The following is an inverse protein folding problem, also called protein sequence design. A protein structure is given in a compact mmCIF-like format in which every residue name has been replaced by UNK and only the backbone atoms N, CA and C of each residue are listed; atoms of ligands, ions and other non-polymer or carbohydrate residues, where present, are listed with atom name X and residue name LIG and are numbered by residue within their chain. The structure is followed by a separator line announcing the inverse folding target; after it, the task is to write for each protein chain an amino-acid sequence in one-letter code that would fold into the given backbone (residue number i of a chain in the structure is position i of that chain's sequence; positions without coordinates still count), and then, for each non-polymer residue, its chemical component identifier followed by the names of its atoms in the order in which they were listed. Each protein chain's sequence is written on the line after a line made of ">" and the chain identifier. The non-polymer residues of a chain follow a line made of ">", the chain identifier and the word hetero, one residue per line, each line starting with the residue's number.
data_IF_214813645640
#
_entry.id   IF_214813645640
#
_cell.length_a   1.000
_cell.length_b   1.000
_cell.length_c   1.000
_cell.angle_alpha   90.00
_cell.angle_beta   90.00
_cell.angle_gamma   90.00
#
_symmetry.space_group_name_H-M   'P 1'
#
loop_
_entity.id
_entity.type
_entity.pdbx_description
1 polymer ?
#
# COMPACT_ATOMS: atom_id res chain seq x y z
N UNK A 1 -21.77 28.67 31.42
CA UNK A 1 -21.45 30.03 31.83
C UNK A 1 -19.92 30.52 31.82
N UNK A 2 -19.10 29.81 32.03
CA UNK A 2 -17.59 30.36 31.83
C UNK A 2 -17.18 30.65 30.50
N UNK A 3 -17.77 30.00 30.11
CA UNK A 3 -17.04 29.67 28.34
C UNK A 3 -17.80 30.84 27.44
N UNK A 4 -19.05 31.37 27.94
CA UNK A 4 -19.77 32.72 27.19
C UNK A 4 -18.88 33.82 28.18
N UNK A 5 -18.82 33.98 29.08
CA UNK A 5 -17.69 35.07 29.58
C UNK A 5 -16.81 35.35 29.17
N UNK A 6 -15.95 33.91 28.57
CA UNK A 6 -14.52 34.30 27.94
C UNK A 6 -15.01 34.48 26.32
N UNK A 7 -16.35 34.25 25.51
CA UNK A 7 -16.18 35.13 24.45
C UNK A 7 -16.56 36.10 24.68
N UNK A 8 -17.16 36.60 25.47
CA UNK A 8 -17.77 38.10 26.10
C UNK A 8 -16.50 39.01 26.06
N UNK A 9 -15.67 38.42 26.76
CA UNK A 9 -14.37 39.02 27.18
C UNK A 9 -13.56 39.46 25.59
N UNK A 10 -13.24 38.22 25.07
CA UNK A 10 -12.47 38.17 23.71
C UNK A 10 -13.11 39.74 23.12
N UNK A 11 -14.48 39.67 22.61
CA UNK A 11 -15.02 40.81 22.02
C UNK A 11 -14.78 42.17 22.13
N UNK A 12 -14.49 42.02 23.47
CA UNK A 12 -14.13 43.57 23.96
C UNK A 12 -12.50 44.16 24.12
N UNK A 13 -11.60 43.23 23.57
CA UNK A 13 -10.08 43.65 23.80
C UNK A 13 -10.04 43.78 22.18
N UNK A 14 -9.31 44.95 22.59
CA UNK A 14 -8.30 45.52 21.24
C UNK A 14 -7.35 44.27 20.69
N UNK A 15 -7.18 44.41 19.11
CA UNK A 15 -6.28 43.53 18.59
C UNK A 15 -4.96 43.19 19.39
N UNK A 16 -3.94 44.25 20.15
CA UNK A 16 -2.88 44.18 20.65
C UNK A 16 -3.22 42.99 21.94
N UNK A 17 -4.28 43.18 22.98
CA UNK A 17 -4.55 42.37 23.84
C UNK A 17 -4.63 40.96 23.92
N UNK A 18 -5.16 40.61 22.34
CA UNK A 18 -5.72 38.87 22.08
C UNK A 18 -4.16 38.40 21.57
N UNK A 19 -3.81 39.22 21.22
CA UNK A 19 -2.37 38.27 20.95
C UNK A 19 -1.51 38.11 22.51
N UNK A 20 -1.60 38.72 23.47
CA UNK A 20 -1.32 38.52 24.75
C UNK A 20 -1.77 37.58 25.53
N UNK A 21 -3.01 37.47 25.82
CA UNK A 21 -4.30 35.94 25.90
C UNK A 21 -3.56 34.87 25.09
N UNK A 22 -3.37 35.09 23.86
CA UNK A 22 -3.51 33.83 23.05
C UNK A 22 -1.78 33.14 23.36
N UNK A 23 -1.13 34.70 23.72
CA UNK A 23 0.44 33.48 23.63
C UNK A 23 0.63 33.24 25.48
N UNK A 24 -0.30 33.52 26.51
CA UNK A 24 -0.69 33.22 27.81
C UNK A 24 -1.57 31.87 28.02
N UNK A 25 -2.30 31.78 26.99
CA UNK A 25 -3.03 30.28 27.04
C UNK A 25 -2.48 29.18 26.16
N UNK A 26 -0.79 29.57 25.21
CA UNK A 26 0.54 28.47 24.99
C UNK A 26 0.73 28.55 25.47
N UNK A 27 1.37 29.12 26.68
CA UNK A 27 2.60 29.18 27.43
C UNK A 27 1.82 28.09 28.55
N UNK A 28 0.53 28.30 29.00
CA UNK A 28 0.01 27.24 30.26
C UNK A 28 -0.61 26.21 29.90
N UNK A 29 -0.73 25.46 28.37
CA UNK A 29 -0.64 24.24 27.19
C UNK A 29 0.99 23.83 27.40
N UNK A 30 1.73 24.36 26.82
CA UNK A 30 2.86 23.96 27.38
C UNK A 30 3.56 23.69 28.15
N UNK A 31 3.25 24.36 29.68
CA UNK A 31 3.32 23.90 30.97
C UNK A 31 2.87 22.68 31.31
N UNK A 32 1.43 22.15 30.98
CA UNK A 32 0.69 21.25 30.92
C UNK A 32 1.29 19.77 30.73
N UNK A 33 1.79 20.36 29.12
CA UNK A 33 1.97 19.29 28.56
C UNK A 33 3.44 18.57 29.25
N UNK A 34 4.70 19.80 29.79
CA UNK A 34 5.49 19.10 30.34
C UNK A 34 5.57 18.75 31.88
N UNK A 35 4.09 19.13 32.71
CA UNK A 35 3.75 17.86 33.63
C UNK A 35 3.30 17.16 33.37
N UNK A 36 2.67 16.74 32.36
CA UNK A 36 1.90 15.63 31.72
C UNK A 36 3.37 14.37 31.44
N UNK A 37 4.49 15.37 30.46
CA UNK A 37 5.60 14.54 30.17
C UNK A 37 6.57 13.79 31.26
N UNK A 38 6.65 14.93 32.26
CA UNK A 38 7.23 14.33 33.39
C UNK A 38 6.60 13.08 34.48
N UNK A 39 5.15 12.98 34.25
CA UNK A 39 4.34 12.09 34.97
C UNK A 39 4.62 10.99 34.26
N UNK A 40 4.71 10.92 32.84
CA UNK A 40 4.89 9.89 32.19
C UNK A 40 6.63 9.24 32.06
N UNK A 41 7.10 9.90 32.53
CA UNK A 41 8.64 9.54 32.80
C UNK A 41 8.75 9.12 33.93
N UNK A 42 8.20 9.50 34.86
CA UNK A 42 8.10 8.74 36.03
C UNK A 42 7.22 7.63 36.42
N UNK A 43 6.47 7.21 35.88
CA UNK A 43 5.90 6.11 35.80
C UNK A 43 6.80 4.88 34.56
N UNK A 44 7.76 5.08 33.95
CA UNK A 44 8.06 4.35 33.30
C UNK A 44 9.37 3.87 34.23
N UNK A 45 9.89 5.01 34.95
CA UNK A 45 11.21 4.44 35.85
C UNK A 45 10.49 3.57 36.86
N UNK A 46 9.31 3.88 37.62
CA UNK A 46 9.03 2.94 38.67
C UNK A 46 8.76 1.08 38.32
N UNK A 47 8.53 1.03 36.98
CA UNK A 47 8.10 -0.61 35.98
C UNK A 47 9.57 -1.11 35.79
N UNK A 48 11.20 -0.88 35.73
CA UNK A 48 12.08 -0.85 35.81
C UNK A 48 13.17 -1.70 36.51
N UNK A 49 12.53 -1.64 38.33
CA UNK A 49 13.36 -2.17 39.28
C UNK A 49 12.20 -3.34 39.51
N UNK A 50 11.71 -4.18 39.25
CA UNK A 50 11.31 -5.57 39.79
C UNK A 50 11.38 -6.24 38.70
N UNK A 51 12.28 -7.37 38.90
CA UNK A 51 12.87 -8.79 38.09
C UNK A 51 14.28 -8.84 38.25
N UNK A 52 14.56 -8.95 39.52
CA UNK A 52 15.25 -9.25 39.64
C UNK A 52 15.43 -10.86 41.42
N UNK A 53 15.69 -12.12 41.04
CA UNK A 53 15.48 -12.99 42.06
C UNK A 53 14.11 -14.22 41.39
N UNK A 54 14.19 -15.38 40.95
CA UNK A 54 14.66 -16.82 41.86
C UNK A 54 14.75 -17.78 40.77
N UNK A 55 16.27 -18.32 40.63
CA UNK A 55 16.27 -19.95 40.61
C UNK A 55 15.65 -20.97 40.01
N UNK A 56 15.83 -21.87 39.38
CA UNK A 56 16.47 -23.58 39.63
C UNK A 56 15.42 -24.48 38.74
N UNK A 57 16.67 -25.19 37.92
CA UNK A 57 16.70 -26.62 38.28
C UNK A 57 15.45 -27.54 37.90
N UNK A 58 15.68 -28.41 36.52
CA UNK A 58 15.62 -29.77 36.03
C UNK A 58 15.56 -30.29 34.62
N UNK A 59 16.68 -30.86 34.26
CA UNK A 59 16.59 -31.95 33.66
C UNK A 59 15.78 -32.81 32.50
N UNK A 60 16.80 -32.98 31.46
CA UNK A 60 16.88 -34.80 30.65
C UNK A 60 16.32 -34.87 29.59
N UNK A 61 16.93 -35.47 28.84
CA UNK A 61 16.64 -36.94 27.96
C UNK A 61 16.11 -36.70 26.30
N UNK A 62 17.13 -37.16 25.31
CA UNK A 62 17.08 -37.71 24.34
C UNK A 62 16.18 -38.89 23.54
N UNK A 63 16.15 -38.39 22.57
CA UNK A 63 16.04 -40.12 21.67
C UNK A 63 16.33 -39.59 20.27
N UNK A 64 16.98 -40.42 19.25
CA UNK A 64 17.17 -40.29 18.32
C UNK A 64 15.81 -41.03 16.96
N UNK A 65 15.42 -40.76 16.18
CA UNK A 65 15.47 -41.67 15.07
C UNK A 65 15.01 -41.50 13.83
N UNK A 66 15.54 -41.18 12.49
CA UNK A 66 15.34 -41.75 11.00
C UNK A 66 13.72 -41.92 10.16
N UNK A 67 14.61 -40.88 9.16
CA UNK A 67 14.09 -41.94 7.53
C UNK A 67 12.85 -41.52 7.52
N UNK A 68 12.45 -40.56 6.13
CA UNK A 68 12.40 -40.98 4.94
C UNK A 68 11.64 -39.87 4.09
N UNK A 69 12.70 -39.28 3.01
CA UNK A 69 12.15 -38.07 2.05
C UNK A 69 10.51 -38.76 0.98
N UNK A 70 9.57 -37.51 0.90
CA UNK A 70 9.33 -36.99 0.02
C UNK A 70 9.38 -37.07 -1.63
N UNK A 71 7.91 -36.87 -1.75
CA UNK A 71 7.42 -36.72 -3.32
C UNK A 71 6.15 -35.90 -3.11
N UNK A 72 6.20 -34.89 -2.78
CA UNK A 72 5.08 -33.86 -2.85
C UNK A 72 5.36 -32.79 -3.73
N UNK A 73 5.34 -32.64 -5.15
CA UNK A 73 5.36 -31.62 -6.21
C UNK A 73 5.09 -30.20 -5.76
N UNK A 74 5.27 -29.36 -4.56
CA UNK A 74 5.25 -27.62 -4.94
C UNK A 74 6.69 -26.92 -5.20
N UNK A 75 6.93 -26.96 -6.37
CA UNK A 75 8.01 -26.05 -6.51
C UNK A 75 7.29 -24.86 -8.00
N UNK A 76 7.47 -24.10 -7.14
CA UNK A 76 7.62 -22.18 -7.63
C UNK A 76 6.25 -21.46 -8.17
N UNK A 77 5.59 -20.51 -7.44
CA UNK A 77 5.53 -19.76 -7.77
C UNK A 77 5.43 -19.01 -6.71
N UNK A 78 6.50 -17.85 -6.83
CA UNK A 78 6.79 -16.17 -6.53
C UNK A 78 8.07 -15.50 -7.20
N UNK A 79 8.00 -15.40 -8.17
CA UNK A 79 9.07 -14.55 -9.08
C UNK A 79 8.21 -13.38 -9.01
N UNK A 80 8.03 -12.55 -8.51
CA UNK A 80 7.67 -10.68 -8.86
C UNK A 80 8.27 -9.89 -7.75
N UNK A 81 9.86 -9.86 -7.38
CA UNK A 81 10.42 -9.34 -6.92
C UNK A 81 10.73 -8.20 -8.08
N UNK A 82 9.84 -7.17 -8.42
CA UNK A 82 10.86 -6.34 -9.89
C UNK A 82 11.97 -5.94 -8.76
N UNK A 83 12.95 -6.38 -9.23
CA UNK A 83 14.23 -5.74 -8.62
C UNK A 83 15.23 -6.16 -10.15
N UNK A 84 15.49 -4.83 -10.79
CA UNK A 84 16.28 -4.65 -11.84
C UNK A 84 17.41 -3.49 -11.65
N UNK A 85 18.60 -4.41 -11.32
CA UNK A 85 19.76 -3.92 -11.24
C UNK A 85 19.92 -3.03 -12.57
N UNK A 86 20.37 -1.70 -12.08
CA UNK A 86 21.37 -0.92 -12.61
C UNK A 86 22.52 -1.34 -12.44
N UNK A 87 22.99 -2.35 -13.77
CA UNK A 87 24.44 -2.23 -13.74
C UNK A 87 24.98 -1.15 -15.11
N UNK A 88 25.34 0.11 -14.56
CA UNK A 88 26.10 1.02 -15.23
C UNK A 88 27.66 0.65 -15.84
N UNK A 89 27.84 0.16 -16.93
CA UNK A 89 28.80 -0.31 -18.01
C UNK A 89 29.25 0.67 -18.38
N UNK A 90 30.03 1.47 -17.98
CA UNK A 90 30.57 2.86 -18.73
C UNK A 90 32.23 1.99 -18.80
N UNK A 91 32.49 1.05 -20.24
CA UNK A 91 33.75 0.86 -20.42
C UNK A 91 34.72 2.26 -20.93
N UNK A 92 35.22 2.42 -19.96
CA UNK A 92 36.00 3.66 -20.97
C UNK A 92 37.71 2.91 -20.91
N UNK A 93 38.46 2.58 -22.03
CA UNK A 93 39.78 1.96 -21.89
C UNK A 93 40.80 3.35 -21.62
N UNK A 94 41.18 4.03 -20.68
CA UNK A 94 42.96 3.85 -20.57
C UNK A 94 43.96 3.54 -19.82
N UNK A 95 44.63 2.86 -20.73
CA UNK A 95 46.01 2.69 -19.71
C UNK A 95 46.88 3.73 -19.47
N UNK A 96 47.11 3.51 -17.70
CA UNK A 96 48.85 3.45 -17.74
C UNK A 96 49.22 3.13 -16.37
N UNK A 97 50.53 2.76 -15.81
CA UNK A 97 51.11 1.63 -15.37
C UNK A 97 51.41 3.20 -14.24
N UNK A 98 51.76 2.22 -13.26
CA UNK A 98 52.68 2.54 -12.18
C UNK A 98 52.65 4.26 -10.70
N UNK A 99 52.98 3.87 -9.35
CA UNK A 99 53.27 4.87 -8.63
C UNK A 99 52.57 6.13 -8.29
N UNK A 100 51.82 5.33 -7.21
CA UNK A 100 52.15 5.91 -5.95
C UNK A 100 51.58 5.79 -4.83
N UNK A 101 52.35 4.98 -3.71
CA UNK A 101 51.90 5.41 -2.31
C UNK A 101 51.93 6.23 -1.83
N UNK A 102 50.95 6.94 -1.58
CA UNK A 102 50.48 8.35 -0.53
C UNK A 102 49.74 8.50 0.15
N UNK A 103 49.65 7.79 1.32
CA UNK A 103 48.80 8.01 2.13
C UNK A 103 47.33 9.66 2.44
N UNK A 104 46.35 9.23 2.31
CA UNK A 104 45.37 10.54 2.77
C UNK A 104 44.03 9.82 3.38
N UNK A 105 44.36 9.73 4.86
CA UNK A 105 42.75 9.37 5.15
C UNK A 105 41.45 9.84 4.61
N UNK A 106 40.81 9.39 4.32
CA UNK A 106 39.58 9.97 3.69
C UNK A 106 38.50 8.96 4.43
N UNK A 107 38.13 9.12 5.42
CA UNK A 107 37.40 8.95 5.85
C UNK A 107 36.05 8.83 5.39
N UNK A 108 36.07 7.74 5.68
CA UNK A 108 34.86 6.74 3.93
C UNK A 108 33.61 6.65 5.08
N UNK A 109 33.08 8.00 5.57
CA UNK A 109 31.59 8.28 6.20
C UNK A 109 30.82 8.16 4.88
N UNK A 110 31.22 7.27 4.02
CA UNK A 110 30.11 7.00 2.65
C UNK A 110 28.63 5.98 3.24
N UNK A 111 27.88 6.86 4.36
CA UNK A 111 26.81 5.78 5.02
C UNK A 111 25.72 6.07 3.63
N UNK A 112 25.84 4.66 3.32
CA UNK A 112 25.56 4.63 2.22
C UNK A 112 23.83 4.64 1.64
N UNK A 113 23.76 5.64 1.31
CA UNK A 113 21.55 6.35 1.28
C UNK A 113 21.00 5.59 0.75
N UNK A 114 20.40 5.05 1.85
CA UNK A 114 18.87 3.93 1.53
C UNK A 114 18.34 4.33 0.43
N UNK A 115 18.01 3.15 -0.45
CA UNK A 115 16.84 3.50 -1.46
C UNK A 115 15.02 3.49 -0.90
N UNK A 116 14.38 4.29 -1.42
CA UNK A 116 12.62 4.08 -1.33
C UNK A 116 12.32 2.93 -0.92
N UNK A 117 12.93 1.74 -1.98
CA UNK A 117 12.64 0.26 -2.18
C UNK A 117 13.46 -0.39 -0.35
N UNK A 118 14.44 0.38 0.59
CA UNK A 118 14.91 -0.33 0.85
C UNK A 118 14.34 0.14 2.75
N UNK A 119 13.75 0.87 2.98
CA UNK A 119 12.96 1.34 4.15
C UNK A 119 12.30 0.13 4.59
N UNK A 120 12.37 0.35 6.44
CA UNK A 120 12.50 -0.62 7.00
C UNK A 120 11.27 -0.19 8.00
N UNK A 121 10.68 -1.39 8.48
CA UNK A 121 9.91 -0.58 9.77
C UNK A 121 10.23 0.13 10.83
N UNK A 122 11.15 0.64 10.95
CA UNK A 122 11.68 1.67 12.10
C UNK A 122 11.59 3.19 11.13
N UNK A 123 12.06 3.35 9.93
CA UNK A 123 12.20 4.10 9.02
C UNK A 123 10.54 4.61 8.85
N UNK A 124 9.51 3.63 8.25
CA UNK A 124 8.23 3.82 8.38
C UNK A 124 7.73 4.59 9.77
N UNK A 125 8.26 3.84 10.78
CA UNK A 125 7.82 4.82 12.32
C UNK A 125 8.32 5.93 12.76
N UNK A 126 8.87 6.49 11.83
CA UNK A 126 9.39 8.11 12.03
C UNK A 126 8.61 9.13 11.44
N UNK A 127 7.96 8.56 10.81
CA UNK A 127 6.56 9.75 9.96
C UNK A 127 5.14 9.33 10.68
N UNK A 128 4.79 10.75 11.20
CA UNK A 128 3.58 10.72 11.67
C UNK A 128 2.57 11.21 10.50
N UNK A 129 1.40 10.09 10.94
CA UNK A 129 -0.04 10.26 9.98
C UNK A 129 -1.12 10.39 11.39
N UNK A 130 -2.22 10.97 10.89
CA UNK A 130 -3.46 10.97 11.33
C UNK A 130 -4.86 9.82 10.35
N UNK A 131 -5.41 8.69 11.31
CA UNK A 131 -5.76 8.12 10.89
C UNK A 131 -7.39 9.72 10.30
N UNK A 132 -7.93 9.34 9.18
CA UNK A 132 -9.10 10.00 8.90
C UNK A 132 -9.86 9.51 8.43
N UNK A 133 -11.12 9.33 8.75
CA UNK A 133 -12.43 8.52 8.33
C UNK A 133 -13.12 9.31 7.15
N UNK A 134 -13.03 10.23 7.11
CA UNK A 134 -13.94 11.36 5.77
C UNK A 134 -13.34 10.66 4.71
N UNK A 135 -14.65 10.83 4.02
CA UNK A 135 -14.34 10.85 2.06
C UNK A 135 -12.88 11.09 1.72
N UNK A 136 -12.83 10.84 0.42
CA UNK A 136 -12.28 11.28 -0.57
C UNK A 136 -11.97 12.38 -0.71
N UNK A 137 -10.96 13.59 -0.62
CA UNK A 137 -11.09 14.84 -1.02
C UNK A 137 -10.68 14.65 -2.47
N UNK A 138 -11.38 15.17 -3.05
CA UNK A 138 -10.71 15.53 -4.78
C UNK A 138 -10.96 16.82 -5.40
N UNK A 139 -11.42 18.23 -4.42
CA UNK A 139 -11.11 19.56 -4.25
C UNK A 139 -10.36 20.28 -5.38
N UNK A 140 -9.52 19.82 -4.55
CA UNK A 140 -7.70 20.57 -5.18
C UNK A 140 -7.52 19.86 -6.10
N UNK A 141 -7.72 18.92 -6.37
CA UNK A 141 -7.45 17.87 -7.62
C UNK A 141 -8.16 18.68 -8.53
N UNK A 142 -9.53 18.35 -8.44
CA UNK A 142 -10.87 19.15 -9.93
C UNK A 142 -10.52 20.52 -9.92
N UNK A 143 -10.36 21.17 -9.05
CA UNK A 143 -9.60 22.80 -9.02
C UNK A 143 -8.57 22.79 -10.36
N UNK A 144 -7.88 22.34 -10.34
CA UNK A 144 -6.58 22.45 -10.87
C UNK A 144 -6.56 21.43 -11.94
N UNK A 145 -7.09 20.35 -11.72
CA UNK A 145 -7.16 19.64 -13.61
C UNK A 145 -7.87 20.64 -14.26
N UNK A 146 -9.53 21.30 -13.53
CA UNK A 146 -9.97 22.12 -14.78
C UNK A 146 -9.06 23.61 -15.04
N UNK A 147 -8.35 23.85 -14.66
CA UNK A 147 -7.37 24.88 -15.02
C UNK A 147 -6.00 24.63 -15.69
N UNK A 148 -5.44 23.69 -15.95
CA UNK A 148 -4.64 23.09 -16.60
C UNK A 148 -5.25 22.37 -17.87
N UNK A 149 -6.20 21.59 -17.66
CA UNK A 149 -7.17 20.84 -18.94
C UNK A 149 -8.22 21.18 -19.17
N UNK A 150 -8.72 22.49 -19.58
CA UNK A 150 -10.06 22.80 -19.21
C UNK A 150 -10.96 22.42 -20.71
N UNK A 151 -10.64 21.35 -21.23
CA UNK A 151 -11.16 21.01 -22.30
C UNK A 151 -11.04 19.54 -22.09
N UNK A 152 -10.95 19.17 -21.61
CA UNK A 152 -10.31 17.62 -20.89
C UNK A 152 -11.77 17.06 -19.85
N UNK A 153 -12.11 15.95 -20.20
CA UNK A 153 -13.04 15.18 -19.84
C UNK A 153 -12.66 15.11 -18.45
N UNK A 154 -13.66 15.69 -17.16
CA UNK A 154 -12.80 15.20 -15.97
C UNK A 154 -13.37 14.03 -15.62
N UNK A 155 -12.25 13.50 -14.52
CA UNK A 155 -12.35 12.14 -14.52
C UNK A 155 -13.31 11.83 -13.24
N UNK A 156 -14.18 10.82 -13.42
CA UNK A 156 -15.01 10.57 -12.24
C UNK A 156 -14.72 10.00 -11.07
N UNK A 157 -15.28 11.00 -9.52
CA UNK A 157 -15.46 9.97 -8.23
C UNK A 157 -14.86 8.31 -8.38
N UNK A 158 -15.68 8.02 -8.87
CA UNK A 158 -15.15 6.30 -8.60
C UNK A 158 -14.09 6.00 -9.28
N UNK A 159 -13.93 6.61 -10.46
CA UNK A 159 -12.50 6.03 -11.25
C UNK A 159 -11.34 6.54 -10.44
N UNK A 160 -11.59 7.87 -9.58
CA UNK A 160 -10.38 8.38 -8.85
C UNK A 160 -10.24 7.49 -7.87
N UNK A 161 -11.56 7.14 -7.40
CA UNK A 161 -11.19 5.94 -6.10
C UNK A 161 -10.30 4.88 -6.29
N UNK A 162 -11.11 4.32 -6.98
CA UNK A 162 -9.95 3.21 -7.84
C UNK A 162 -9.15 3.06 -8.02
N UNK A 163 -8.71 4.07 -8.89
CA UNK A 163 -7.15 4.93 -9.09
C UNK A 163 -6.03 5.00 -7.80
N UNK A 164 -6.53 5.52 -6.81
CA UNK A 164 -5.87 5.41 -5.66
C UNK A 164 -5.66 3.98 -5.26
N UNK A 165 -6.36 3.36 -5.13
CA UNK A 165 -6.27 1.86 -4.73
C UNK A 165 -5.21 0.98 -5.61
N UNK A 166 -5.23 1.38 -6.93
CA UNK A 166 -4.83 0.44 -8.28
C UNK A 166 -3.03 1.08 -7.67
N UNK A 167 -2.90 2.16 -7.91
CA UNK A 167 -1.61 3.06 -7.76
C UNK A 167 -0.59 2.73 -6.59
N UNK A 168 -2.23 2.73 -5.27
CA UNK A 168 -1.19 2.11 -3.76
C UNK A 168 -0.82 0.86 -4.17
N UNK A 169 -1.66 0.11 -4.43
CA UNK A 169 -0.83 -1.46 -4.87
C UNK A 169 -0.17 -1.43 -6.00
N UNK A 170 -0.12 -1.09 -7.10
CA UNK A 170 0.99 -1.33 -8.42
C UNK A 170 2.00 -0.43 -8.80
N UNK A 171 1.69 1.17 -8.10
CA UNK A 171 2.44 2.33 -8.62
C UNK A 171 3.28 2.18 -8.36
N UNK A 172 4.49 3.32 -8.71
CA UNK A 172 5.79 3.55 -8.35
C UNK A 172 6.42 5.34 -8.79
N UNK A 173 6.80 5.60 -7.60
CA UNK A 173 7.16 7.20 -7.86
C UNK A 173 8.76 6.81 -7.52
N UNK A 174 9.37 7.60 -8.82
CA UNK A 174 10.80 7.20 -9.05
C UNK A 174 11.58 8.77 -8.69
N UNK A 175 12.30 9.01 -7.87
CA UNK A 175 13.36 10.10 -7.36
C UNK A 175 14.94 9.51 -7.80
N UNK A 176 14.59 9.81 -9.50
CA UNK A 176 16.39 9.59 -10.09
C UNK A 176 17.10 10.57 -8.95
N UNK A 177 18.87 10.75 -9.28
CA UNK A 177 19.95 11.68 -8.79
C UNK A 177 19.50 13.03 -9.86
N UNK A 178 19.22 12.65 -11.01
CA UNK A 178 19.11 13.92 -12.22
C UNK A 178 17.62 14.44 -11.58
N UNK A 179 17.35 14.69 -10.92
CA UNK A 179 16.06 15.39 -10.75
C UNK A 179 14.65 14.78 -11.62
N UNK A 180 15.05 13.88 -12.27
CA UNK A 180 13.60 13.71 -13.56
C UNK A 180 12.70 12.65 -12.48
N UNK A 181 11.69 13.85 -11.80
CA UNK A 181 10.96 12.55 -10.97
C UNK A 181 9.53 11.79 -12.25
N UNK A 182 9.83 10.65 -11.78
CA UNK A 182 8.25 10.46 -12.91
C UNK A 182 7.10 9.21 -11.95
N UNK A 183 5.77 9.04 -12.13
CA UNK A 183 4.89 8.44 -11.96
C UNK A 183 4.96 7.25 -12.53
N UNK A 184 5.12 5.72 -12.34
CA UNK A 184 4.88 4.61 -13.28
C UNK A 184 4.06 3.83 -12.79
N UNK A 185 3.40 2.95 -13.53
CA UNK A 185 2.66 1.60 -13.56
C UNK A 185 3.28 0.84 -14.82
N UNK A 186 4.00 -0.31 -14.12
CA UNK A 186 4.38 -1.39 -15.01
C UNK A 186 3.58 -2.81 -14.94
N UNK A 187 2.74 -2.79 -16.08
CA UNK A 187 2.01 -3.86 -16.03
C UNK A 187 2.26 -5.39 -17.41
N UNK A 188 2.04 -6.35 -17.41
CA UNK A 188 1.72 -7.53 -18.33
C UNK A 188 0.76 -7.27 -19.61
N UNK A 189 1.30 -7.14 -20.43
CA UNK A 189 0.18 -6.94 -21.40
C UNK A 189 -1.10 -7.41 -21.90
N UNK A 190 -1.54 -8.53 -20.48
CA UNK A 190 -2.70 -9.02 -20.23
C UNK A 190 -3.33 -7.82 -19.96
N UNK A 191 -2.71 -6.59 -19.06
CA UNK A 191 -3.32 -5.35 -18.73
C UNK A 191 -3.19 -3.99 -19.25
N UNK A 192 -2.66 -4.66 -20.49
CA UNK A 192 -2.76 -3.48 -21.57
C UNK A 192 -3.64 -2.20 -21.42
N UNK A 193 -4.96 -2.86 -21.77
CA UNK A 193 -6.16 -2.52 -21.73
C UNK A 193 -5.96 -1.05 -20.63
N UNK A 194 -6.18 -1.56 -19.24
CA UNK A 194 -6.40 -0.76 -17.98
C UNK A 194 -4.97 0.59 -18.15
N UNK A 195 -3.87 0.07 -18.36
CA UNK A 195 -3.33 0.84 -18.56
C UNK A 195 -3.54 1.97 -19.90
N UNK A 196 -4.08 2.30 -21.10
CA UNK A 196 -4.70 2.91 -21.55
C UNK A 196 -6.13 3.45 -21.30
N UNK A 197 -6.75 2.44 -20.22
CA UNK A 197 -7.71 3.04 -19.55
C UNK A 197 -7.78 4.22 -18.27
N UNK A 198 -6.52 3.88 -17.97
CA UNK A 198 -6.07 4.95 -16.89
C UNK A 198 -5.41 6.62 -17.44
N UNK A 199 -4.47 6.01 -18.62
CA UNK A 199 -4.29 7.37 -19.71
C UNK A 199 -5.06 7.89 -19.85
N UNK A 200 -6.00 7.26 -20.62
CA UNK A 200 -7.50 8.09 -20.88
C UNK A 200 -8.47 8.57 -20.37
N UNK A 201 -8.83 8.02 -19.20
CA UNK A 201 -9.69 8.80 -17.72
C UNK A 201 -8.77 10.26 -17.03
N UNK A 202 -7.35 9.54 -16.88
CA UNK A 202 -6.82 10.64 -16.19
C UNK A 202 -6.53 12.33 -17.34
N UNK A 203 -6.35 11.74 -19.13
CA UNK A 203 -5.97 12.75 -19.61
C UNK A 203 -4.39 13.10 -19.43
N UNK A 204 -3.67 11.82 -18.93
CA UNK A 204 -2.57 11.86 -18.21
C UNK A 204 -1.43 11.05 -18.77
N UNK A 205 0.04 11.48 -19.27
CA UNK A 205 1.27 10.26 -19.03
C UNK A 205 0.81 9.57 -20.60
N UNK A 206 1.75 8.75 -20.72
CA UNK A 206 1.92 7.58 -22.30
C UNK A 206 2.01 6.23 -21.40
N UNK A 207 1.16 5.50 -22.06
CA UNK A 207 1.50 4.15 -22.22
C UNK A 207 2.94 3.59 -23.62
N UNK A 208 3.76 2.74 -23.23
CA UNK A 208 5.01 2.67 -23.73
C UNK A 208 5.16 1.04 -23.34
N UNK A 209 5.50 0.28 -24.58
CA UNK A 209 6.10 -1.15 -24.42
C UNK A 209 8.00 -1.17 -23.21
N UNK A 210 7.72 -1.79 -22.54
CA UNK A 210 8.90 -1.27 -21.59
C UNK A 210 9.89 -2.56 -21.51
N UNK A 211 9.21 -3.83 -21.94
CA UNK A 211 10.42 -5.25 -22.31
C UNK A 211 9.69 -5.66 -23.36
N UNK A 212 10.27 -6.08 -24.05
CA UNK A 212 9.71 -7.55 -25.38
C UNK A 212 9.96 -8.69 -24.03
N UNK A 213 11.23 -9.06 -23.82
CA UNK A 213 11.22 -10.37 -22.70
C UNK A 213 10.53 -10.57 -22.15
N UNK A 214 9.81 -9.54 -21.19
CA UNK A 214 8.57 -9.95 -19.86
C UNK A 214 7.59 -9.39 -20.43
N UNK A 215 7.42 -9.39 -21.56
CA UNK A 215 5.63 -8.65 -22.50
C UNK A 215 5.28 -7.55 -21.44
N UNK A 216 6.37 -6.65 -21.34
CA UNK A 216 5.21 -6.02 -20.02
C UNK A 216 5.21 -4.38 -21.26
N UNK A 217 4.10 -3.76 -20.24
CA UNK A 217 4.04 -2.33 -20.66
C UNK A 217 4.10 -1.27 -19.65
N UNK A 218 4.25 -0.34 -19.63
CA UNK A 218 4.44 1.01 -18.75
C UNK A 218 3.83 2.03 -19.31
N UNK A 219 2.74 2.54 -17.87
CA UNK A 219 1.92 3.91 -18.23
C UNK A 219 3.08 4.38 -17.06
N UNK A 220 3.24 5.73 -17.67
CA UNK A 220 4.53 6.48 -17.23
C UNK A 220 4.14 8.48 -17.30
N UNK A 221 4.29 8.79 -15.99
CA UNK A 221 4.33 10.82 -16.39
C UNK A 221 5.32 11.17 -15.80
N UNK A 222 5.82 12.14 -16.94
CA UNK A 222 7.14 12.97 -16.18
C UNK A 222 6.45 13.99 -16.57
N UNK A 223 5.33 15.06 -17.19
CA UNK A 223 4.90 16.53 -17.17
C UNK A 223 5.04 16.76 -16.03
N UNK A 224 5.72 17.80 -15.27
CA UNK A 224 5.23 18.17 -14.03
C UNK A 224 4.02 18.70 -14.00
N UNK A 225 3.24 19.33 -14.57
CA UNK A 225 1.59 19.57 -14.41
C UNK A 225 1.22 18.64 -14.24
N UNK A 226 0.94 17.58 -15.22
CA UNK A 226 0.76 15.83 -14.63
C UNK A 226 0.79 15.26 -13.55
N UNK A 227 1.99 15.54 -13.01
CA UNK A 227 3.02 15.05 -11.74
C UNK A 227 2.32 15.72 -10.69
N UNK A 228 2.24 17.03 -10.88
CA UNK A 228 0.77 18.00 -9.89
C UNK A 228 -0.26 17.77 -9.65
N UNK A 229 -1.07 17.47 -10.52
CA UNK A 229 -2.36 16.71 -10.21
C UNK A 229 -2.90 15.50 -9.84
N UNK A 230 -1.25 14.46 -9.91
CA UNK A 230 -1.82 13.52 -9.25
C UNK A 230 -1.11 13.31 -7.44
N UNK A 231 0.18 14.64 -7.84
CA UNK A 231 0.09 15.08 -6.04
C UNK A 231 -0.79 15.05 -5.08
N UNK A 232 -2.03 16.04 -6.17
CA UNK A 232 -3.24 16.74 -5.71
C UNK A 232 -4.01 15.88 -5.29
N UNK A 233 -4.36 14.20 -5.81
CA UNK A 233 -4.91 13.64 -6.21
C UNK A 233 -4.61 12.36 -4.74
N UNK A 234 -3.03 12.37 -4.72
CA UNK A 234 -2.73 11.62 -3.08
C UNK A 234 -2.57 12.50 -2.31
N UNK A 235 -2.09 13.76 -2.17
CA UNK A 235 -2.14 14.22 -0.67
C UNK A 235 -2.96 14.38 0.42
N UNK A 236 -3.46 13.41 1.54
CA UNK A 236 -4.38 13.78 2.18
C UNK A 236 -5.17 12.32 1.70
N UNK A 237 -4.92 11.70 0.98
CA UNK A 237 -5.96 10.52 0.07
C UNK A 237 -5.34 9.43 0.13
N UNK A 238 -4.03 9.31 0.65
CA UNK A 238 -3.66 8.10 0.83
C UNK A 238 -3.76 7.30 2.09
N UNK A 239 -4.37 5.64 2.12
CA UNK A 239 -4.89 4.63 2.36
C UNK A 239 -3.52 4.14 3.11
N UNK A 240 -2.45 3.58 2.49
CA UNK A 240 -1.50 2.63 2.89
C UNK A 240 -0.42 3.57 3.67
N UNK A 241 0.30 3.36 4.96
CA UNK A 241 0.86 4.34 5.43
C UNK A 241 2.46 4.48 4.80
N UNK A 242 2.61 3.29 4.21
CA UNK A 242 4.15 2.83 3.46
C UNK A 242 4.03 3.94 1.78
N UNK A 243 3.28 3.83 1.53
CA UNK A 243 2.98 4.75 0.40
C UNK A 243 2.32 6.00 0.41
N UNK A 244 2.04 6.82 2.15
CA UNK A 244 2.13 8.18 2.12
C UNK A 244 3.37 8.38 2.54
N UNK A 245 4.30 7.47 3.27
CA UNK A 245 5.81 8.25 3.10
C UNK A 245 7.05 8.07 2.19
N UNK A 246 6.41 7.32 1.16
CA UNK A 246 6.81 7.35 -0.10
C UNK A 246 6.07 8.83 -1.10
N UNK A 247 5.23 9.24 -1.16
CA UNK A 247 4.68 10.18 -1.64
C UNK A 247 5.61 11.58 -0.74
N UNK A 248 5.47 11.41 0.64
CA UNK A 248 5.75 12.63 1.34
C UNK A 248 7.48 12.92 0.98
N UNK A 249 7.93 11.75 0.91
CA UNK A 249 9.50 12.13 0.54
C UNK A 249 9.62 12.46 -1.34
N UNK A 250 8.68 12.10 -1.88
CA UNK A 250 8.62 12.48 -3.55
C UNK A 250 7.66 14.12 -3.64
N UNK A 251 7.06 14.59 -2.81
CA UNK A 251 6.37 15.35 -2.27
C UNK A 251 7.85 16.34 -2.40
N UNK A 252 8.36 16.24 -1.13
CA UNK A 252 9.86 16.90 -0.24
C UNK A 252 10.85 17.15 -1.98
N UNK A 253 10.86 15.80 -2.45
CA UNK A 253 12.27 16.60 -3.38
C UNK A 253 11.26 17.22 -4.79
N UNK A 254 10.15 17.02 -4.89
CA UNK A 254 9.72 17.98 -6.04
C UNK A 254 9.95 19.40 -5.66
N UNK A 255 9.44 19.57 -4.02
CA UNK A 255 9.48 21.05 -3.40
C UNK A 255 10.38 21.54 -3.53
N UNK A 256 12.01 20.97 -3.64
CA UNK A 256 13.39 21.35 -3.83
C UNK A 256 13.47 22.14 -5.53
N UNK A 257 12.98 21.43 -6.61
CA UNK A 257 12.60 21.43 -7.62
C UNK A 257 11.97 22.63 -7.58
N UNK A 258 10.80 22.93 -7.24
CA UNK A 258 9.79 24.00 -6.98
C UNK A 258 10.70 25.08 -6.40
N UNK A 259 11.38 25.37 -5.14
CA UNK A 259 11.58 26.08 -5.13
C UNK A 259 12.98 26.82 -5.91
N UNK A 260 14.16 26.11 -6.57
CA UNK A 260 14.75 26.23 -7.47
C UNK A 260 14.44 27.11 -8.74
N UNK A 261 12.85 26.69 -9.04
CA UNK A 261 11.89 27.64 -10.18
C UNK A 261 11.28 29.01 -9.70
N UNK A 262 11.11 29.58 -8.08
CA UNK A 262 10.75 30.23 -7.60
C UNK A 262 9.18 30.28 -7.83
N UNK A 263 8.95 28.91 -7.73
CA UNK A 263 7.54 28.01 -7.72
C UNK A 263 7.14 27.73 -6.15
N UNK A 264 5.53 28.27 -5.53
CA UNK A 264 4.93 27.79 -4.55
C UNK A 264 5.61 26.04 -4.47
N UNK A 265 5.87 25.90 -3.05
CA UNK A 265 5.84 24.53 -2.47
C UNK A 265 4.16 23.80 -2.26
N UNK A 266 4.76 22.58 -2.24
CA UNK A 266 3.46 21.78 -1.96
C UNK A 266 3.73 21.16 -0.81
N UNK A 267 2.49 21.76 0.27
CA UNK A 267 2.56 21.28 1.49
C UNK A 267 1.98 19.82 1.71
N UNK A 268 2.65 18.86 2.58
CA UNK A 268 2.40 17.32 2.80
C UNK A 268 1.19 17.56 4.08
N UNK A 269 -0.01 17.47 3.72
CA UNK A 269 -1.23 16.90 4.23
C UNK A 269 -0.81 15.27 5.68
N UNK A 270 -0.30 15.50 6.49
CA UNK A 270 0.17 14.58 7.18
C UNK A 270 -1.13 13.15 7.70
N UNK A 271 -2.19 13.16 6.80
CA UNK A 271 -3.22 12.11 7.10
C UNK A 271 -3.12 10.89 6.08
N UNK A 272 -3.35 9.91 6.49
CA UNK A 272 -3.86 8.57 6.17
C UNK A 272 -5.23 8.21 5.74
N UNK A 273 -5.91 7.84 5.01
CA UNK A 273 -7.52 7.78 5.07
C UNK A 273 -7.67 6.24 5.76
N UNK A 274 -9.02 5.89 6.45
CA UNK A 274 -8.85 4.57 6.67
C UNK A 274 -10.09 4.20 5.50
N UNK A 275 -9.78 2.37 5.27
CA UNK A 275 -10.69 2.04 3.71
C UNK A 275 -11.76 2.26 4.51
N UNK A 276 -12.72 2.30 3.18
CA UNK A 276 -14.54 2.27 3.48
C UNK A 276 -14.81 1.23 2.07
N UNK A 277 -16.05 0.67 2.51
CA UNK A 277 -17.02 0.05 1.90
C UNK A 277 -17.48 0.42 0.93
N UNK A 278 -18.36 1.64 0.63
CA UNK A 278 -18.69 2.32 0.15
C UNK A 278 -18.47 3.00 -0.89
N UNK A 279 -16.73 2.50 -1.46
CA UNK A 279 -16.37 3.57 -2.60
C UNK A 279 -15.97 2.44 -3.16
N UNK A 280 -14.57 2.86 -4.39
CA UNK A 280 -13.89 1.91 -4.96
C UNK A 280 -12.60 1.74 -4.82
N UNK A 281 -11.98 2.18 -3.52
CA UNK A 281 -10.67 1.88 -3.74
C UNK A 281 -10.21 0.65 -3.27
N UNK A 282 -10.84 -0.17 -2.18
CA UNK A 282 -10.78 -1.50 -2.10
C UNK A 282 -10.94 -2.61 -3.26
N UNK A 283 -11.73 -2.15 -4.57
CA UNK A 283 -11.30 -2.50 -5.86
C UNK A 283 -9.87 -2.61 -6.86
N UNK A 284 -9.73 -1.32 -6.35
CA UNK A 284 -8.39 -1.24 -7.26
C UNK A 284 -7.03 -1.24 -6.58
N UNK A 285 -7.07 -1.42 -5.15
CA UNK A 285 -6.04 -2.40 -4.17
C UNK A 285 -6.29 -3.47 -4.50
N UNK A 286 -7.54 -3.99 -4.59
CA UNK A 286 -7.93 -5.43 -5.39
C UNK A 286 -7.12 -5.78 -7.07
N UNK A 287 -7.31 -5.28 -7.49
CA UNK A 287 -6.85 -5.11 -8.70
C UNK A 287 -5.36 -5.09 -9.06
N UNK A 288 -4.69 -4.76 -8.15
CA UNK A 288 -3.27 -5.02 -8.35
C UNK A 288 -3.05 -6.23 -7.39
N UNK A 289 -3.11 -5.93 -6.20
CA UNK A 289 -2.68 -6.98 -4.54
C UNK A 289 -3.49 -8.05 -4.49
N UNK A 290 -4.60 -7.90 -4.98
CA UNK A 290 -5.54 -9.32 -4.76
C UNK A 290 -5.36 -10.62 -5.31
N UNK A 291 -6.01 -11.31 -4.85
CA UNK A 291 -5.38 -13.00 -5.45
C UNK A 291 -6.67 -13.53 -5.56
N UNK A 292 -7.27 -14.24 -6.43
CA UNK A 292 -8.58 -15.07 -6.51
C UNK A 292 -8.34 -16.20 -6.63
N UNK A 293 -8.28 -17.85 -6.12
CA UNK A 293 -7.65 -19.09 -6.19
C UNK A 293 -8.82 -20.42 -6.09
N UNK A 294 -8.39 -20.91 -6.80
CA UNK A 294 -9.49 -22.41 -6.57
C UNK A 294 -7.85 -22.92 -6.47
N UNK A 295 -8.41 -23.83 -5.55
CA UNK A 295 -7.87 -25.04 -5.15
C UNK A 295 -8.52 -26.64 -4.97
N UNK A 296 -8.13 -27.95 -4.86
CA UNK A 296 -8.42 -29.03 -4.58
C UNK A 296 -7.26 -29.97 -3.75
N UNK A 297 -7.87 -30.39 -2.43
CA UNK A 297 -7.05 -31.36 -1.59
C UNK A 297 -7.67 -32.83 -1.78
N UNK A 298 -7.14 -34.10 -1.17
CA UNK A 298 -7.57 -35.17 -1.20
C UNK A 298 -9.51 -35.13 -0.83
N UNK A 299 -9.48 -34.40 -0.20
CA UNK A 299 -11.17 -34.27 0.21
C UNK A 299 -11.43 -33.15 0.20
N UNK A 300 -11.49 -32.35 -0.37
CA UNK A 300 -12.41 -30.90 -0.54
C UNK A 300 -11.52 -30.19 -1.51
N UNK A 301 -12.70 -29.05 -1.78
CA UNK A 301 -12.00 -27.77 -3.07
C UNK A 301 -12.19 -26.76 -2.20
N UNK A 302 -10.79 -25.77 -2.08
CA UNK A 302 -10.39 -24.86 -1.57
C UNK A 302 -10.82 -23.49 -2.44
N UNK A 303 -11.45 -22.68 -1.87
CA UNK A 303 -11.57 -20.96 -2.40
C UNK A 303 -11.02 -20.31 -1.62
N UNK A 304 -9.82 -19.57 -2.44
CA UNK A 304 -9.19 -18.15 -1.42
C UNK A 304 -9.14 -16.90 -1.85
N UNK A 305 -9.75 -16.02 -1.50
CA UNK A 305 -9.20 -14.06 -1.30
C UNK A 305 -8.43 -14.06 -0.20
N UNK A 306 -7.22 -13.25 -1.33
CA UNK A 306 -5.97 -12.71 -0.16
C UNK A 306 -5.51 -11.28 -0.60
N UNK A 307 -4.88 -10.35 -0.28
CA UNK A 307 -4.47 -9.41 -0.18
C UNK A 307 -3.23 -9.44 1.04
N UNK A 308 -2.02 -9.30 -0.13
CA UNK A 308 -0.84 -9.11 0.82
C UNK A 308 -0.19 -7.60 0.99
N UNK A 309 0.46 -7.83 1.47
CA UNK A 309 1.02 -6.59 1.89
C UNK A 309 2.59 -6.55 2.44
N UNK A 310 3.37 -5.74 2.57
CA UNK A 310 5.02 -5.74 3.32
C UNK A 310 4.79 -4.24 4.58
N UNK A 311 5.11 -4.78 5.50
CA UNK A 311 5.73 -3.64 6.47
C UNK A 311 4.41 -3.89 7.35
N UNK A 312 4.85 -4.28 8.66
CA UNK A 312 3.88 -4.22 9.72
C UNK A 312 2.86 -2.64 9.66
N UNK A 313 2.92 -1.45 9.26
CA UNK A 313 2.39 -0.29 8.97
C UNK A 313 1.09 -0.66 8.37
N UNK A 314 0.95 -1.43 7.34
CA UNK A 314 0.01 -1.69 6.15
C UNK A 314 -0.65 -3.11 7.04
N UNK A 315 -0.07 -3.68 7.81
CA UNK A 315 -0.84 -4.79 8.38
C UNK A 315 -1.92 -4.29 8.85
N UNK A 316 -1.91 -3.33 9.84
CA UNK A 316 -3.49 -2.26 10.54
C UNK A 316 -4.59 -2.40 9.29
N UNK A 317 -3.81 -1.37 8.21
CA UNK A 317 -5.37 -1.70 6.95
C UNK A 317 -5.39 -3.09 6.31
N UNK A 318 -4.97 -4.30 6.77
CA UNK A 318 -5.39 -5.17 6.23
C UNK A 318 -6.88 -5.49 7.44
N UNK A 319 -6.34 -5.36 8.74
CA UNK A 319 -7.11 -6.07 10.11
C UNK A 319 -8.31 -4.79 9.35
N UNK A 320 -8.42 -3.97 9.22
CA UNK A 320 -9.47 -2.72 9.23
C UNK A 320 -10.36 -3.74 8.21
N UNK A 321 -9.64 -3.78 6.74
CA UNK A 321 -10.29 -4.12 6.05
C UNK A 321 -11.23 -5.20 6.01
N UNK A 322 -10.41 -6.44 6.71
CA UNK A 322 -10.98 -7.74 7.08
C UNK A 322 -12.41 -7.25 8.52
N UNK A 323 -12.21 -6.64 9.05
CA UNK A 323 -13.39 -5.86 10.08
C UNK A 323 -14.23 -5.79 9.19
N UNK A 324 -14.41 -4.65 8.24
CA UNK A 324 -15.44 -3.76 7.60
C UNK A 324 -16.35 -4.92 6.89
N UNK A 325 -15.15 -6.18 6.42
CA UNK A 325 -15.75 -7.03 5.61
C UNK A 325 -16.46 -8.18 6.25
N UNK A 326 -16.16 -7.88 8.01
CA UNK A 326 -16.86 -9.44 8.68
C UNK A 326 -18.25 -8.21 9.07
N UNK A 327 -18.38 -7.02 9.06
CA UNK A 327 -19.62 -6.06 9.34
C UNK A 327 -20.44 -6.10 8.14
N UNK A 328 -20.02 -5.88 6.81
CA UNK A 328 -20.93 -6.06 5.55
C UNK A 328 -21.69 -7.54 5.28
N UNK A 329 -20.25 -7.95 5.98
CA UNK A 329 -21.01 -9.89 5.70
C UNK A 329 -22.00 -10.35 7.10
N UNK A 330 -22.35 -9.81 8.14
CA UNK A 330 -22.75 -10.25 9.63
C UNK A 330 -21.98 -11.71 9.98
N UNK A 331 -20.60 -11.42 9.65
CA UNK A 331 -20.02 -12.64 9.76
C UNK A 331 -18.48 -12.47 10.56
N UNK A 332 -17.99 -13.01 12.02
CA UNK A 332 -17.13 -12.33 12.84
C UNK A 332 -15.89 -13.21 12.52
N UNK A 333 -16.27 -14.66 11.53
CA UNK A 333 -15.07 -15.60 11.48
C UNK A 333 -15.18 -15.60 9.89
N UNK A 334 -14.89 -14.58 8.89
CA UNK A 334 -14.92 -14.22 8.14
C UNK A 334 -13.45 -15.39 7.37
N UNK A 335 -12.23 -14.56 8.16
CA UNK A 335 -10.94 -14.95 7.50
C UNK A 335 -10.24 -14.27 8.99
N UNK A 336 -8.68 -14.03 8.51
CA UNK A 336 -7.62 -13.49 9.67
C UNK A 336 -6.75 -13.02 8.65
N UNK A 337 -5.69 -12.02 9.42
CA UNK A 337 -4.74 -11.28 8.95
C UNK A 337 -3.36 -11.92 9.35
N UNK A 338 -2.44 -12.96 8.72
CA UNK A 338 -1.48 -13.81 8.94
C UNK A 338 -0.11 -13.20 8.68
N UNK A 339 0.94 -13.21 9.39
CA UNK A 339 2.48 -13.47 8.66
C UNK A 339 2.88 -14.23 7.65
N UNK A 340 3.33 -13.80 6.93
CA UNK A 340 3.19 -14.70 5.31
C UNK A 340 4.92 -15.28 5.79
N UNK A 341 5.26 -16.45 4.77
CA UNK A 341 6.25 -16.88 4.16
C UNK A 341 7.25 -15.91 4.49
N UNK A 342 7.23 -14.82 3.34
CA UNK A 342 8.12 -13.53 3.05
C UNK A 342 8.12 -12.90 4.23
N UNK A 343 9.42 -12.62 4.50
CA UNK A 343 10.37 -11.34 5.74
C UNK A 343 9.17 -9.93 5.55
N UNK A 344 8.64 -9.33 6.72
CA UNK A 344 7.87 -8.20 6.77
C UNK A 344 6.71 -8.28 5.69
N UNK A 345 6.35 -9.73 5.50
CA UNK A 345 5.00 -9.69 4.38
C UNK A 345 3.77 -10.58 5.44
N UNK A 346 2.46 -9.62 5.03
CA UNK A 346 1.29 -10.40 6.09
C UNK A 346 -0.01 -10.59 4.87
N UNK A 347 -0.77 -11.55 5.26
CA UNK A 347 -1.69 -11.65 4.44
C UNK A 347 -3.10 -11.56 4.83
N UNK A 348 -4.14 -10.80 4.40
CA UNK A 348 -5.27 -11.00 4.84
C UNK A 348 -5.88 -12.19 3.92
N UNK A 349 -6.32 -12.85 4.82
CA UNK A 349 -6.95 -14.10 3.49
C UNK A 349 -8.36 -14.79 4.07
N UNK A 350 -9.23 -14.88 3.14
CA UNK A 350 -10.71 -15.31 3.35
C UNK A 350 -10.72 -16.85 2.56
N UNK A 351 -10.94 -17.37 3.35
CA UNK A 351 -11.08 -19.39 2.65
C UNK A 351 -12.55 -20.06 2.98
N UNK A 352 -13.22 -19.07 3.71
CA UNK A 352 -14.72 -19.97 3.59
C UNK A 352 -15.53 -20.27 2.48
N UNK A 353 -16.38 -20.66 2.31
CA UNK A 353 -16.85 -20.99 0.81
C UNK A 353 -17.77 -19.89 1.08
N UNK A 354 -18.71 -19.88 1.91
CA UNK A 354 -19.46 -18.48 2.41
C UNK A 354 -19.24 -17.25 2.28
N UNK A 355 -17.97 -17.60 2.81
CA UNK A 355 -17.16 -16.12 3.02
C UNK A 355 -17.04 -15.78 1.98
N UNK A 356 -16.38 -16.57 1.01
CA UNK A 356 -15.74 -15.60 0.00
C UNK A 356 -17.21 -15.54 -1.23
N UNK A 357 -18.17 -16.63 -1.14
CA UNK A 357 -19.58 -15.74 -2.13
C UNK A 357 -19.96 -14.37 -1.69
N UNK A 358 -20.03 -13.76 -0.11
CA UNK A 358 -20.42 -12.80 -0.13
C UNK A 358 -19.30 -11.71 -0.79
N UNK A 359 -18.58 -12.13 -0.70
CA UNK A 359 -17.79 -10.70 -1.42
C UNK A 359 -17.75 -9.69 -2.59
N UNK A 360 -19.47 -10.54 -3.23
CA UNK A 360 -19.81 -9.86 -4.14
C UNK A 360 -21.06 -8.57 -3.30
N UNK A 361 -21.09 -8.97 -2.20
CA UNK A 361 -21.98 -7.70 -1.79
C UNK A 361 -20.81 -6.32 -1.82
N UNK A 362 -19.65 -6.58 -2.01
CA UNK A 362 -18.59 -5.72 -2.39
C UNK A 362 -18.33 -5.32 -4.23
N UNK A 363 -18.32 -6.29 -3.68
CA UNK A 363 -17.37 -5.87 -6.16
C UNK A 363 -18.34 -5.87 -7.26
N UNK A 364 -20.19 -6.32 -6.81
CA UNK A 364 -20.82 -6.51 -7.85
C UNK A 364 -21.55 -4.32 -8.07
N UNK A 365 -20.94 -3.73 -6.60
CA UNK A 365 -21.06 -2.39 -6.64
C UNK A 365 -20.01 -1.26 -6.86
N UNK A 366 -18.49 -2.41 -6.57
CA UNK A 366 -17.44 -1.46 -6.70
C UNK A 366 -16.62 -2.48 -7.95
N UNK A 367 -17.13 -2.55 -9.38
CA UNK A 367 -16.31 -3.76 -9.80
C UNK A 367 -14.97 -3.62 -9.99
N UNK A 368 -14.23 -4.56 -10.37
CA UNK A 368 -12.75 -4.61 -10.78
C UNK A 368 -12.77 -4.52 -12.22
N UNK A 369 -11.06 -3.91 -12.42
CA UNK A 369 -11.10 -3.20 -13.92
C UNK A 369 -10.16 -3.76 -14.65
N UNK A 370 -9.33 -4.46 -14.10
CA UNK A 370 -8.13 -5.26 -14.42
C UNK A 370 -8.84 -6.66 -15.34
N UNK A 371 -7.66 -7.29 -15.78
CA UNK A 371 -8.43 -8.46 -16.23
C UNK A 371 -8.94 -9.41 -14.88
N UNK A 372 -8.13 -9.33 -13.92
CA UNK A 372 -8.67 -9.83 -12.62
C UNK A 372 -10.02 -10.02 -12.28
N UNK A 373 -10.92 -9.06 -12.97
CA UNK A 373 -12.36 -8.98 -13.18
C UNK A 373 -12.93 -10.36 -14.16
N UNK A 374 -12.07 -10.85 -14.96
CA UNK A 374 -12.98 -12.12 -15.23
C UNK A 374 -12.43 -13.38 -14.54
N UNK A 375 -10.95 -13.19 -13.96
CA UNK A 375 -11.17 -14.17 -12.66
C UNK A 375 -11.63 -14.42 -11.74
N UNK A 376 -11.92 -13.04 -11.09
CA UNK A 376 -13.04 -13.27 -9.67
C UNK A 376 -14.55 -13.69 -10.88
N UNK A 377 -14.98 -13.28 -11.97
CA UNK A 377 -16.31 -13.81 -12.50
C UNK A 377 -16.49 -15.55 -12.33
N UNK A 378 -15.27 -16.01 -13.51
CA UNK A 378 -14.96 -17.39 -12.70
C UNK A 378 -15.02 -18.17 -11.77
N UNK A 379 -14.16 -17.23 -10.53
CA UNK A 379 -14.00 -18.03 -9.31
C UNK A 379 -15.25 -17.67 -8.60
N UNK A 380 -16.44 -17.06 -9.11
CA UNK A 380 -17.44 -16.81 -8.13
C UNK A 380 -18.33 -18.34 -8.79
N UNK A 381 -18.53 -18.26 -10.15
CA UNK A 381 -18.68 -19.21 -11.43
C UNK A 381 -18.91 -20.53 -9.92
N UNK A 382 -17.16 -20.99 -10.02
CA UNK A 382 -16.93 -22.49 -9.30
C UNK A 382 -17.60 -22.16 -7.64
N UNK A 383 -17.68 -21.23 -7.49
CA UNK A 383 -17.80 -21.43 -5.57
C UNK A 383 -19.78 -21.35 -6.14
N UNK A 384 -20.56 -20.93 -7.28
CA UNK A 384 -21.71 -21.59 -7.09
C UNK A 384 -21.82 -22.49 -7.67
N UNK A 385 -21.51 -23.13 -8.33
CA UNK A 385 -21.09 -24.74 -8.62
C UNK A 385 -21.07 -25.63 -7.34
N UNK A 386 -19.82 -25.60 -6.42
CA UNK A 386 -19.63 -25.63 -5.42
C UNK A 386 -20.48 -25.99 -4.36
N UNK A 387 -21.93 -24.68 -4.20
CA UNK A 387 -22.58 -24.66 -3.58
C UNK A 387 -24.17 -25.02 -3.82
N UNK A 388 -23.89 -25.09 -5.21
CA UNK A 388 -25.24 -25.98 -5.66
C UNK A 388 -25.43 -27.43 -5.02
N UNK A 389 -26.56 -27.26 -4.12
CA UNK A 389 -26.96 -28.23 -3.14
C UNK A 389 -28.05 -29.14 -4.09
N UNK A 390 -28.78 -28.70 -5.01
CA UNK A 390 -29.48 -29.26 -6.06
C UNK A 390 -29.04 -30.31 -6.33
N UNK A 391 -27.41 -30.23 -7.21
CA UNK A 391 -27.15 -31.22 -8.00
C UNK A 391 -26.43 -32.42 -7.08
N UNK A 392 -26.48 -33.40 -7.67
CA UNK A 392 -25.94 -34.90 -6.97
C UNK A 392 -24.45 -34.05 -6.30
N UNK A 393 -23.64 -35.12 -6.11
CA UNK A 393 -22.14 -34.93 -5.08
C UNK A 393 -21.34 -35.13 -6.06
N UNK A 394 -21.20 -36.36 -7.15
CA UNK A 394 -20.76 -36.95 -8.40
C UNK A 394 -20.76 -36.12 -9.51
N UNK A 395 -22.27 -35.15 -10.13
CA UNK A 395 -22.18 -34.13 -11.01
C UNK A 395 -21.14 -33.40 -10.29
N UNK A 396 -21.85 -32.48 -9.45
CA UNK A 396 -20.99 -31.48 -8.76
C UNK A 396 -19.42 -31.44 -9.03
N UNK A 397 -19.07 -32.49 -8.36
CA UNK A 397 -17.27 -33.05 -8.09
C UNK A 397 -16.82 -33.39 -9.87
N UNK A 398 -17.54 -33.74 -10.24
CA UNK A 398 -17.19 -34.16 -12.27
C UNK A 398 -17.38 -32.44 -12.58
N UNK A 399 -18.40 -31.59 -12.42
CA UNK A 399 -18.10 -30.36 -13.04
C UNK A 399 -17.11 -29.18 -12.70
N UNK A 400 -17.03 -29.79 -11.25
CA UNK A 400 -15.78 -28.54 -10.54
C UNK A 400 -14.15 -29.30 -11.00
N UNK A 401 -14.31 -30.19 -11.21
CA UNK A 401 -12.73 -30.60 -11.37
C UNK A 401 -12.52 -30.00 -12.89
N UNK A 402 -13.65 -29.96 -14.33
CA UNK A 402 -13.40 -29.63 -15.19
C UNK A 402 -13.20 -27.71 -14.95
N UNK A 403 -13.92 -27.26 -14.21
CA UNK A 403 -13.94 -25.47 -14.33
C UNK A 403 -12.71 -25.56 -13.38
N UNK A 404 -11.79 -26.47 -12.62
CA UNK A 404 -10.84 -26.42 -12.44
C UNK A 404 -9.64 -25.99 -12.75
N UNK A 405 -9.59 -27.12 -14.11
CA UNK A 405 -8.89 -27.31 -15.10
C UNK A 405 -8.56 -26.65 -15.99
N UNK A 406 -9.51 -25.63 -16.20
CA UNK A 406 -10.03 -24.94 -17.38
C UNK A 406 -9.15 -23.44 -16.47
N UNK A 407 -9.67 -23.31 -15.14
CA UNK A 407 -8.92 -21.98 -14.26
C UNK A 407 -7.76 -22.06 -14.21
N UNK A 408 -7.10 -23.06 -14.05
CA UNK A 408 -5.46 -23.37 -13.97
C UNK A 408 -5.01 -23.49 -15.02
N UNK A 409 -5.75 -23.59 -16.58
CA UNK A 409 -5.21 -23.46 -17.55
C UNK A 409 -4.97 -21.70 -18.30
N UNK A 410 -6.20 -21.25 -17.95
CA UNK A 410 -5.82 -19.75 -18.35
C UNK A 410 -4.60 -19.07 -17.31
N UNK A 411 -4.78 -19.49 -15.99
CA UNK A 411 -3.81 -18.72 -15.25
C UNK A 411 -2.08 -19.04 -15.91
N UNK A 412 -1.96 -20.27 -16.32
CA UNK A 412 -0.72 -20.77 -16.89
C UNK A 412 -0.32 -19.84 -18.47
N UNK A 413 -1.77 -19.48 -19.24
CA UNK A 413 -1.49 -18.78 -20.30
C UNK A 413 -1.29 -17.27 -20.23
N UNK A 414 -1.41 -16.40 -19.44
CA UNK A 414 -1.54 -15.20 -18.43
C UNK A 414 -0.48 -15.09 -17.76
N UNK A 415 1.00 -15.78 -17.78
CA UNK A 415 2.10 -15.89 -16.96
C UNK A 415 2.52 -15.98 -18.00
#
# INVERSE_FOLDING_TARGET
>A
EYFLVMMYMMMMMNNNNYNILINMLNNNYNILMMKLNNLLLFNNNNNNNNNNITNNNNNNLNNNNNNNNNEMMNKDNNMNNNEMMNMDNDKDNDKDNDNNLLNNNKDNNNKLRKSLLDLTNDDISKYNYEWDKTEFNFDKFYKEFKCYKPNDKLPSKEFLEWFIGYFEADGCMTIPKNMNYSMIITSHKTNLFLLNYIKDNLMMGNVVKNSYKFNNYRWQVYKQQDMKLLIHLFNGNMVLPVRYVKLSMFISNINMKLLKNNEPIINIINKCKLPRLDNSWLSGFTDGEGCFSVGKTQSFYRVIYNINQKYIANKYILDYILNLLRELMNNNNLGGVYKHSSKNMYEMRISSMKGCSKLRLYFDKHPLRSYKFLVYKNWLKFIDMAMNESLSKDIRKNKLMIMLNNIRNISKMNK
#
